data_IF_216895982230
#
_entry.id   IF_216895982230
#
_cell.length_a   1.000
_cell.length_b   1.000
_cell.length_c   1.000
_cell.angle_alpha   90.00
_cell.angle_beta   90.00
_cell.angle_gamma   90.00
#
_symmetry.space_group_name_H-M   'P 1'
#
loop_
_entity.id
_entity.type
_entity.pdbx_description
1 polymer ?
#
# COMPACT_ATOMS: atom_id res chain seq x y z
N UNK A 1 -17.69 49.89 54.44
CA UNK A 1 -16.55 49.66 53.72
C UNK A 1 -17.64 48.77 52.67
N UNK A 2 -17.73 48.81 51.43
CA UNK A 2 -17.96 48.46 49.99
C UNK A 2 -17.29 46.87 49.83
N UNK A 3 -18.46 46.51 49.23
CA UNK A 3 -18.44 45.77 47.96
C UNK A 3 -17.44 44.65 47.73
N UNK A 4 -17.60 43.35 47.00
CA UNK A 4 -17.38 42.63 45.93
C UNK A 4 -18.09 41.64 46.06
N UNK A 5 -18.65 41.46 44.77
CA UNK A 5 -19.50 39.87 44.66
C UNK A 5 -18.34 39.03 43.85
N UNK A 6 -18.15 37.92 43.91
CA UNK A 6 -17.25 36.95 42.60
C UNK A 6 -18.20 35.70 42.96
N UNK A 7 -18.95 35.61 41.97
CA UNK A 7 -19.61 34.69 40.89
C UNK A 7 -18.70 33.02 40.85
N UNK A 8 -18.92 32.13 41.55
CA UNK A 8 -18.63 30.75 41.02
C UNK A 8 -19.20 30.02 40.27
N UNK A 9 -18.98 30.83 38.75
CA UNK A 9 -19.39 30.31 37.63
C UNK A 9 -18.60 28.77 37.26
N UNK A 10 -20.18 27.97 37.08
CA UNK A 10 -19.51 26.74 36.57
C UNK A 10 -18.55 26.47 35.27
N UNK A 11 -17.48 26.21 35.74
CA UNK A 11 -16.52 25.26 34.59
C UNK A 11 -16.90 23.94 34.52
N UNK A 12 -17.59 24.05 34.04
CA UNK A 12 -18.57 22.74 33.38
C UNK A 12 -18.68 22.92 31.80
N UNK A 13 -17.39 22.37 31.14
CA UNK A 13 -17.61 21.98 29.53
C UNK A 13 -16.26 22.56 28.63
N UNK A 14 -15.21 21.64 29.03
CA UNK A 14 -14.15 21.82 28.08
C UNK A 14 -13.63 20.13 27.63
N UNK A 15 -13.93 18.94 28.56
CA UNK A 15 -14.20 17.96 28.09
C UNK A 15 -14.40 17.18 26.56
N UNK A 16 -15.54 17.67 26.17
CA UNK A 16 -16.45 16.96 25.57
C UNK A 16 -15.37 16.94 24.24
N UNK A 17 -14.40 17.99 23.59
CA UNK A 17 -13.34 17.97 22.07
C UNK A 17 -12.57 16.51 22.24
N UNK A 18 -11.86 16.78 23.80
CA UNK A 18 -10.89 15.70 23.41
C UNK A 18 -11.48 13.92 23.07
N UNK A 19 -12.46 13.72 23.57
CA UNK A 19 -13.04 12.32 23.66
C UNK A 19 -13.62 11.58 22.15
N UNK A 20 -13.93 12.77 21.24
CA UNK A 20 -14.52 12.67 20.69
C UNK A 20 -13.78 12.39 19.35
N UNK A 21 -12.11 13.08 19.49
CA UNK A 21 -11.15 12.50 18.26
C UNK A 21 -9.97 11.76 19.15
N UNK A 22 -10.32 11.11 20.04
CA UNK A 22 -9.84 9.60 20.63
C UNK A 22 -10.75 8.52 20.26
N UNK A 23 -11.91 8.55 20.06
CA UNK A 23 -12.60 7.42 19.38
C UNK A 23 -12.95 7.48 17.82
N UNK A 24 -12.61 8.33 17.11
CA UNK A 24 -12.48 8.71 16.29
C UNK A 24 -10.77 7.82 15.51
N UNK A 25 -10.07 8.45 16.00
CA UNK A 25 -8.80 7.91 16.18
C UNK A 25 -8.93 6.26 15.94
N UNK A 26 -9.21 5.76 17.19
CA UNK A 26 -9.46 4.43 17.49
C UNK A 26 -10.03 3.67 16.11
N UNK A 27 -11.11 3.80 15.72
CA UNK A 27 -11.89 3.41 14.81
C UNK A 27 -11.22 3.59 13.37
N UNK A 28 -10.39 4.81 13.88
CA UNK A 28 -9.19 4.64 11.71
C UNK A 28 -8.49 4.01 12.05
N UNK A 29 -7.92 3.51 13.39
CA UNK A 29 -7.02 2.13 13.63
C UNK A 29 -7.43 0.99 13.47
N UNK A 30 -8.48 0.57 13.72
CA UNK A 30 -8.95 -0.53 13.41
C UNK A 30 -9.22 -0.56 11.61
N UNK A 31 -9.41 0.21 10.75
CA UNK A 31 -9.66 0.00 9.43
C UNK A 31 -8.40 -0.75 8.87
N UNK A 32 -7.20 -0.04 9.53
CA UNK A 32 -6.15 -0.11 9.09
C UNK A 32 -5.36 -2.02 9.41
N UNK A 33 -5.81 -1.79 10.72
CA UNK A 33 -5.49 -3.36 11.37
C UNK A 33 -6.50 -4.38 9.98
N UNK A 34 -8.05 -4.22 9.83
CA UNK A 34 -8.57 -5.08 9.13
C UNK A 34 -8.18 -4.81 7.89
N UNK A 35 -8.06 -3.73 6.60
CA UNK A 35 -7.10 -3.60 5.49
C UNK A 35 -5.83 -4.23 5.51
N UNK A 36 -5.13 -4.36 6.80
CA UNK A 36 -3.71 -5.33 6.65
C UNK A 36 -3.95 -6.36 6.89
N UNK A 37 -4.72 -6.93 7.32
CA UNK A 37 -5.49 -8.36 7.07
C UNK A 37 -6.15 -8.98 5.84
N UNK A 38 -6.62 -8.27 5.25
CA UNK A 38 -7.07 -8.68 3.61
C UNK A 38 -5.96 -8.44 2.63
N UNK A 39 -4.78 -7.33 2.76
CA UNK A 39 -4.06 -7.38 2.16
C UNK A 39 -2.96 -8.94 2.67
N UNK A 40 -3.20 -9.53 3.40
CA UNK A 40 -2.34 -10.77 4.14
C UNK A 40 -2.63 -12.11 3.24
N UNK A 41 -4.12 -11.62 2.93
CA UNK A 41 -5.16 -12.97 2.61
C UNK A 41 -4.57 -13.27 1.07
N UNK A 42 -4.78 -12.14 0.07
CA UNK A 42 -4.36 -11.62 -1.14
C UNK A 42 -2.49 -12.17 -1.73
N UNK A 43 -2.09 -11.18 -0.07
CA UNK A 43 -0.89 -12.41 0.30
C UNK A 43 -0.49 -13.77 -0.13
N UNK A 44 -1.16 -14.33 0.84
CA UNK A 44 -1.28 -15.98 0.54
C UNK A 44 -1.93 -16.24 -0.42
N UNK A 45 -2.99 -15.75 -1.09
CA UNK A 45 -3.07 -15.88 -2.74
C UNK A 45 -2.38 -15.90 -3.63
N UNK A 46 -0.98 -15.12 -3.86
CA UNK A 46 -0.19 -15.49 -4.78
C UNK A 46 0.83 -16.54 -4.30
N UNK A 47 0.22 -17.46 -5.19
CA UNK A 47 0.18 -18.98 -4.99
C UNK A 47 2.06 -18.69 -5.68
N UNK A 48 2.87 -18.57 -4.51
CA UNK A 48 4.05 -18.67 -4.53
C UNK A 48 4.73 -19.75 -5.38
N UNK A 49 5.37 -19.84 -6.14
CA UNK A 49 5.54 -21.77 -6.57
C UNK A 49 7.30 -21.76 -6.02
N UNK A 50 6.81 -22.64 -5.31
CA UNK A 50 7.95 -22.97 -4.52
C UNK A 50 9.28 -24.02 -5.55
N UNK A 51 9.22 -24.48 -6.68
CA UNK A 51 10.14 -24.86 -7.09
C UNK A 51 10.23 -23.54 -8.38
N UNK A 52 9.86 -22.29 -8.37
CA UNK A 52 10.54 -21.30 -8.37
C UNK A 52 11.82 -20.33 -7.67
N UNK A 53 10.89 -20.83 -6.25
CA UNK A 53 12.13 -20.48 -5.71
C UNK A 53 13.12 -21.00 -5.09
N UNK A 54 13.03 -22.40 -5.02
CA UNK A 54 14.36 -23.39 -5.02
C UNK A 54 15.40 -23.40 -6.24
N UNK A 55 14.67 -23.16 -7.25
CA UNK A 55 15.56 -22.54 -8.67
C UNK A 55 16.78 -21.66 -8.48
N UNK A 56 15.71 -20.16 -7.85
CA UNK A 56 16.62 -19.16 -7.26
C UNK A 56 17.67 -19.62 -6.72
N UNK A 57 17.47 -20.12 -5.18
CA UNK A 57 18.02 -20.72 -4.36
C UNK A 57 19.44 -21.41 -4.91
N UNK A 58 19.05 -22.57 -6.13
CA UNK A 58 20.22 -23.20 -6.24
C UNK A 58 20.95 -22.54 -7.36
N UNK A 59 20.07 -21.19 -7.92
CA UNK A 59 21.06 -20.09 -8.84
C UNK A 59 22.37 -19.89 -7.53
N UNK A 60 21.44 -19.43 -7.25
CA UNK A 60 22.85 -18.56 -5.68
C UNK A 60 23.84 -19.64 -5.46
N UNK A 61 23.39 -20.97 -5.07
CA UNK A 61 24.04 -21.72 -4.54
C UNK A 61 25.20 -22.37 -6.09
N UNK A 62 24.92 -22.80 -7.05
CA UNK A 62 25.86 -22.32 -8.17
C UNK A 62 26.94 -21.36 -7.85
N UNK A 63 26.51 -20.38 -8.12
CA UNK A 63 27.52 -18.70 -7.97
C UNK A 63 28.61 -19.57 -7.19
N UNK A 64 28.39 -19.56 -5.77
CA UNK A 64 29.08 -20.12 -4.47
C UNK A 64 29.56 -21.24 -4.78
N UNK A 65 29.79 -22.28 -5.60
CA UNK A 65 30.47 -23.49 -5.77
C UNK A 65 31.53 -22.94 -6.81
N UNK A 66 30.99 -22.35 -8.28
CA UNK A 66 31.79 -21.64 -8.98
C UNK A 66 32.73 -20.58 -8.15
N UNK A 67 32.59 -20.09 -6.92
CA UNK A 67 33.90 -19.12 -6.29
C UNK A 67 34.91 -20.35 -5.61
N UNK A 68 34.06 -21.44 -5.42
CA UNK A 68 34.99 -22.17 -4.45
C UNK A 68 35.60 -23.29 -5.59
N UNK A 69 35.74 -22.79 -6.97
CA UNK A 69 36.19 -23.87 -7.98
C UNK A 69 35.53 -25.50 -8.03
N UNK A 70 34.22 -25.12 -7.24
CA UNK A 70 33.48 -27.07 -7.09
C UNK A 70 32.27 -26.77 -8.41
N UNK A 71 32.88 -27.21 -9.81
CA UNK A 71 32.72 -26.72 -11.45
C UNK A 71 31.65 -28.05 -11.58
N UNK A 72 31.68 -29.45 -10.96
CA UNK A 72 30.90 -30.99 -10.99
C UNK A 72 29.67 -30.47 -10.15
N UNK A 73 30.03 -30.18 -9.28
CA UNK A 73 28.62 -29.68 -8.39
C UNK A 73 27.69 -28.69 -9.00
N UNK A 74 28.66 -26.85 -8.90
CA UNK A 74 27.25 -26.69 -9.79
C UNK A 74 26.89 -26.60 -11.06
N UNK A 75 27.39 -27.74 -11.85
CA UNK A 75 26.77 -28.08 -12.85
C UNK A 75 25.36 -28.97 -12.64
N UNK A 76 25.21 -29.82 -11.20
CA UNK A 76 24.59 -30.88 -11.05
C UNK A 76 23.19 -29.40 -10.77
N UNK A 77 23.85 -29.20 -9.57
CA UNK A 77 22.64 -27.96 -9.31
C UNK A 77 22.05 -27.10 -10.14
N UNK A 78 22.85 -26.49 -11.10
CA UNK A 78 21.93 -26.06 -12.11
C UNK A 78 21.40 -26.62 -13.13
N UNK A 79 21.36 -27.82 -13.12
CA UNK A 79 20.18 -28.49 -14.17
C UNK A 79 18.90 -28.79 -13.24
N UNK A 80 19.69 -29.32 -12.09
CA UNK A 80 18.27 -29.04 -10.95
C UNK A 80 17.34 -27.88 -10.65
N UNK A 81 18.35 -26.62 -10.88
CA UNK A 81 17.53 -25.35 -11.12
C UNK A 81 16.15 -25.29 -12.20
N UNK A 82 17.27 -25.70 -13.33
CA UNK A 82 16.84 -25.48 -14.97
C UNK A 82 15.31 -27.11 -15.24
N UNK A 83 15.57 -27.72 -14.46
CA UNK A 83 14.46 -28.97 -14.40
C UNK A 83 13.36 -28.79 -13.09
N UNK A 84 13.57 -27.88 -12.29
CA UNK A 84 12.62 -27.19 -11.50
C UNK A 84 11.79 -26.12 -12.24
N UNK A 85 12.27 -24.99 -12.91
CA UNK A 85 11.58 -24.15 -13.71
C UNK A 85 10.99 -24.95 -15.13
N UNK A 86 11.81 -25.87 -15.30
CA UNK A 86 10.34 -26.72 -16.56
C UNK A 86 9.37 -27.30 -16.29
N UNK A 87 9.45 -27.71 -14.85
CA UNK A 87 7.75 -27.99 -14.42
C UNK A 87 7.12 -26.87 -13.79
N UNK A 88 7.34 -25.53 -13.87
CA UNK A 88 6.60 -24.65 -13.73
C UNK A 88 6.38 -24.13 -14.97
N UNK A 89 7.08 -24.08 -15.98
CA UNK A 89 6.80 -23.50 -17.54
C UNK A 89 5.56 -24.70 -18.34
N UNK A 90 5.68 -26.02 -17.98
CA UNK A 90 4.53 -26.96 -18.25
C UNK A 90 3.31 -26.55 -17.61
N UNK A 91 2.80 -25.37 -16.53
CA UNK A 91 2.02 -25.35 -15.99
C UNK A 91 0.44 -24.91 -16.70
N UNK A 92 -0.35 -25.47 -17.16
CA UNK A 92 -1.56 -24.66 -18.10
C UNK A 92 -1.72 -23.21 -17.70
N UNK A 93 -1.57 -22.40 -18.36
CA UNK A 93 -1.22 -20.55 -18.11
C UNK A 93 -0.67 -20.24 -17.84
N UNK A 94 0.71 -20.57 -17.54
CA UNK A 94 1.88 -20.12 -16.56
C UNK A 94 1.86 -18.58 -16.78
N UNK A 95 2.23 -17.55 -15.63
CA UNK A 95 2.42 -16.42 -15.78
C UNK A 95 3.82 -16.00 -16.61
N UNK A 96 4.16 -15.16 -17.37
CA UNK A 96 4.95 -14.32 -17.74
C UNK A 96 5.61 -14.00 -16.61
N UNK A 97 5.37 -13.84 -15.16
CA UNK A 97 5.94 -13.41 -14.02
C UNK A 97 5.48 -14.06 -12.57
N UNK A 98 6.51 -14.48 -12.16
CA UNK A 98 6.32 -15.72 -11.24
C UNK A 98 6.53 -14.90 -9.44
N UNK A 99 5.56 -14.80 -9.06
CA UNK A 99 5.96 -14.18 -7.85
C UNK A 99 6.77 -15.27 -6.92
N UNK A 100 8.11 -14.99 -6.49
CA UNK A 100 8.59 -15.96 -5.96
C UNK A 100 8.95 -15.18 -4.16
N UNK A 101 8.52 -14.08 -4.24
CA UNK A 101 8.83 -13.44 -2.72
C UNK A 101 7.49 -12.44 -2.76
N UNK A 102 7.31 -11.98 -1.37
CA UNK A 102 6.19 -11.28 -1.42
C UNK A 102 6.47 -10.27 0.39
N UNK A 103 6.16 -9.21 0.68
CA UNK A 103 6.30 -8.58 1.93
C UNK A 103 5.07 -7.12 2.04
N UNK A 104 4.60 -7.14 3.26
CA UNK A 104 3.94 -6.17 3.52
C UNK A 104 4.74 -5.25 4.16
N UNK A 105 4.58 -4.08 3.60
CA UNK A 105 5.30 -2.90 4.25
C UNK A 105 3.44 -2.03 4.82
N UNK A 106 3.69 -1.26 5.96
CA UNK A 106 2.41 -0.42 6.44
C UNK A 106 3.15 0.50 7.05
N UNK A 107 3.10 2.17 5.74
CA UNK A 107 3.70 3.20 6.62
C UNK A 107 2.81 4.31 6.57
N UNK A 108 2.28 5.04 7.88
CA UNK A 108 1.52 5.73 7.88
C UNK A 108 2.02 7.45 8.04
N UNK A 109 1.53 8.48 7.61
CA UNK A 109 1.99 9.72 7.80
C UNK A 109 1.26 10.01 8.64
N UNK A 110 2.56 10.84 9.86
CA UNK A 110 2.23 11.06 11.59
C UNK A 110 1.65 12.18 11.83
N UNK A 111 1.91 13.38 10.84
CA UNK A 111 1.41 15.13 10.46
C UNK A 111 0.11 14.95 10.02
N UNK A 112 -0.59 16.64 9.76
CA UNK A 112 -1.40 17.07 9.39
C UNK A 112 -1.43 16.86 8.05
N UNK A 113 -2.96 17.49 7.64
CA UNK A 113 -2.83 17.92 6.23
C UNK A 113 -2.29 19.41 5.80
N UNK A 114 -1.89 20.30 7.36
CA UNK A 114 -1.27 21.39 6.61
C UNK A 114 0.41 21.27 6.76
N UNK A 115 0.69 20.07 7.23
CA UNK A 115 2.34 19.63 7.37
C UNK A 115 2.23 18.97 5.85
N UNK A 116 1.45 18.30 5.05
CA UNK A 116 1.81 17.66 3.71
C UNK A 116 1.48 19.30 3.16
N UNK A 117 0.81 19.87 2.96
CA UNK A 117 0.64 21.01 2.20
C UNK A 117 1.82 21.70 1.97
N UNK A 118 2.16 22.09 3.37
CA UNK A 118 3.99 22.70 3.67
C UNK A 118 4.88 21.87 2.82
N UNK A 119 5.07 20.50 3.21
CA UNK A 119 5.78 19.72 2.50
C UNK A 119 6.53 19.73 1.17
N UNK A 120 4.85 19.87 0.60
CA UNK A 120 4.80 19.86 -0.99
C UNK A 120 4.93 21.13 -1.42
N UNK A 121 4.99 22.19 -1.01
CA UNK A 121 5.32 23.61 -1.33
C UNK A 121 7.16 23.63 -1.00
N UNK A 122 7.75 23.22 -0.02
CA UNK A 122 9.28 23.24 0.17
C UNK A 122 9.50 22.28 -0.83
N UNK A 123 8.91 20.69 -1.46
CA UNK A 123 9.34 20.09 -2.50
C UNK A 123 9.47 21.00 -3.86
N UNK A 124 8.51 22.22 -3.91
CA UNK A 124 8.76 22.56 -5.03
C UNK A 124 9.62 23.40 -5.34
N UNK A 125 9.96 24.19 -4.04
CA UNK A 125 10.90 25.08 -3.84
C UNK A 125 12.31 24.73 -4.72
N UNK A 126 12.75 23.42 -3.71
CA UNK A 126 13.77 22.78 -4.17
C UNK A 126 13.90 22.16 -5.08
N UNK A 127 12.71 21.70 -5.90
CA UNK A 127 13.11 21.39 -7.39
C UNK A 127 13.58 22.53 -8.41
N UNK A 128 12.72 23.75 -8.10
CA UNK A 128 12.84 24.96 -8.52
C UNK A 128 14.16 25.63 -8.82
N UNK A 129 15.17 25.19 -7.21
CA UNK A 129 16.49 25.61 -7.66
C UNK A 129 17.60 24.26 -7.77
N UNK A 130 17.15 23.37 -8.71
CA UNK A 130 17.44 21.93 -8.82
C UNK A 130 18.20 21.25 -7.70
N UNK A 131 17.52 21.08 -6.26
CA UNK A 131 18.15 20.29 -5.48
C UNK A 131 17.41 19.44 -5.16
N UNK A 132 17.77 18.12 -5.78
CA UNK A 132 16.93 16.65 -6.40
C UNK A 132 17.08 15.89 -5.17
N UNK A 133 18.12 15.98 -4.46
CA UNK A 133 18.49 15.09 -3.40
C UNK A 133 17.40 15.09 -2.16
N UNK A 134 17.54 17.29 -1.61
CA UNK A 134 16.59 17.43 -0.56
C UNK A 134 15.52 17.25 -0.95
N UNK A 135 14.82 17.57 -2.42
CA UNK A 135 13.51 17.53 -2.35
C UNK A 135 12.92 15.95 -2.57
N UNK A 136 14.02 14.39 -2.59
CA UNK A 136 13.26 13.37 -2.91
C UNK A 136 13.60 12.55 -1.71
N UNK A 137 14.12 13.26 -0.76
CA UNK A 137 14.06 13.21 1.06
C UNK A 137 13.30 13.65 1.76
N UNK A 138 11.81 14.61 1.02
CA UNK A 138 11.00 15.07 2.15
C UNK A 138 10.15 14.39 1.12
N UNK A 139 9.94 14.00 -0.28
CA UNK A 139 8.92 12.93 -1.23
C UNK A 139 9.09 11.46 -0.62
N UNK A 140 10.02 11.22 0.17
CA UNK A 140 9.55 9.96 0.39
C UNK A 140 9.24 9.72 1.83
N UNK A 141 8.96 10.87 2.06
CA UNK A 141 8.43 10.96 3.30
C UNK A 141 6.48 10.86 3.53
N UNK A 142 6.02 11.76 2.18
CA UNK A 142 4.78 11.82 1.88
C UNK A 142 3.73 10.93 1.43
N UNK A 143 3.65 9.31 1.93
CA UNK A 143 2.94 8.64 2.33
C UNK A 143 1.97 8.21 3.66
N UNK A 144 0.80 7.41 2.88
CA UNK A 144 0.29 6.60 4.19
C UNK A 144 -0.38 5.82 3.44
N UNK A 145 0.28 4.30 3.53
CA UNK A 145 -0.51 3.14 2.24
C UNK A 145 -0.36 2.01 3.21
N UNK A 146 -0.41 1.03 2.69
CA UNK A 146 -0.18 -0.22 2.92
C UNK A 146 0.41 -0.71 1.66
N UNK A 147 1.94 -1.33 1.62
CA UNK A 147 2.70 -1.37 0.08
C UNK A 147 2.40 -2.96 0.41
N UNK A 148 1.84 -4.12 -0.69
CA UNK A 148 2.16 -5.35 -0.98
C UNK A 148 3.24 -4.84 -1.91
N UNK A 149 4.76 -5.80 -1.69
CA UNK A 149 5.96 -5.97 -2.29
C UNK A 149 5.59 -7.56 -3.13
N UNK A 150 5.78 -7.57 -3.97
CA UNK A 150 6.37 -8.77 -4.68
C UNK A 150 6.94 -8.77 -6.00
N UNK A 151 8.10 -9.63 -5.62
CA UNK A 151 9.29 -9.99 -6.42
C UNK A 151 8.54 -10.97 -7.24
N UNK A 152 9.19 -10.61 -8.86
CA UNK A 152 8.75 -11.69 -9.53
C UNK A 152 9.96 -12.15 -10.40
N UNK A 153 9.96 -13.13 -10.68
CA UNK A 153 10.92 -14.09 -11.53
C UNK A 153 10.01 -14.07 -12.86
N UNK A 154 10.46 -13.52 -13.92
CA UNK A 154 10.18 -13.50 -15.27
C UNK A 154 10.65 -14.98 -16.03
N UNK A 155 9.82 -15.33 -16.60
CA UNK A 155 9.22 -16.98 -16.46
C UNK A 155 10.10 -16.93 -18.35
N UNK A 156 10.17 -16.31 -18.60
CA UNK A 156 10.56 -16.72 -20.65
C UNK A 156 12.27 -16.37 -20.67
N UNK A 157 12.36 -15.21 -19.61
CA UNK A 157 14.24 -14.92 -19.81
C UNK A 157 14.65 -16.14 -18.54
N UNK A 158 14.61 -16.25 -17.68
CA UNK A 158 15.14 -16.51 -16.72
C UNK A 158 15.74 -18.04 -16.96
N UNK A 159 14.69 -19.04 -17.61
CA UNK A 159 15.38 -20.62 -17.49
C UNK A 159 16.09 -20.68 -18.89
N UNK A 160 16.23 -19.51 -19.79
CA UNK A 160 16.95 -19.36 -20.98
C UNK A 160 18.31 -19.14 -20.67
N UNK A 161 18.61 -17.84 -19.50
CA UNK A 161 19.85 -17.50 -19.00
C UNK A 161 20.22 -18.71 -18.14
N UNK A 162 19.67 -19.41 -17.32
CA UNK A 162 20.34 -20.65 -16.54
C UNK A 162 20.62 -21.88 -17.64
N UNK A 163 19.76 -21.95 -18.96
CA UNK A 163 20.49 -23.21 -19.68
C UNK A 163 21.72 -22.35 -20.63
N UNK A 164 21.56 -21.61 -20.78
CA UNK A 164 23.28 -20.71 -21.52
C UNK A 164 24.29 -20.78 -20.36
N UNK A 165 23.77 -20.60 -19.05
CA UNK A 165 25.05 -20.69 -18.12
C UNK A 165 25.74 -22.15 -18.23
N UNK A 166 24.44 -23.07 -18.46
CA UNK A 166 24.95 -24.67 -18.09
C UNK A 166 25.79 -24.95 -19.42
N UNK A 167 25.38 -24.53 -20.86
CA UNK A 167 26.63 -24.37 -21.70
C UNK A 167 27.92 -23.83 -21.53
N UNK A 168 27.88 -22.64 -21.18
CA UNK A 168 28.97 -22.30 -20.56
C UNK A 168 29.83 -22.81 -19.93
N UNK A 169 28.97 -23.87 -18.59
CA UNK A 169 30.06 -24.55 -17.97
C UNK A 169 30.58 -25.92 -18.55
N UNK A 170 29.83 -26.68 -19.59
CA UNK A 170 30.05 -27.49 -20.24
C UNK A 170 31.12 -26.95 -21.23
N UNK A 171 31.61 -25.83 -21.97
CA UNK A 171 32.29 -25.33 -22.40
C UNK A 171 33.54 -24.38 -21.67
N UNK A 172 33.80 -24.64 -20.36
CA UNK A 172 34.73 -24.12 -19.61
C UNK A 172 34.93 -22.96 -19.24
N UNK A 173 33.67 -22.18 -19.30
CA UNK A 173 33.38 -20.99 -19.47
C UNK A 173 32.87 -19.91 -18.35
N UNK A 174 33.69 -20.20 -17.09
CA UNK A 174 33.10 -20.00 -15.77
C UNK A 174 32.55 -18.75 -15.51
N UNK A 175 33.74 -17.47 -15.97
CA UNK A 175 33.20 -16.13 -15.94
C UNK A 175 32.04 -15.80 -16.59
N UNK A 176 31.94 -16.42 -18.04
CA UNK A 176 30.78 -16.27 -18.69
C UNK A 176 29.55 -16.73 -18.04
N UNK A 177 29.60 -18.02 -17.73
CA UNK A 177 28.74 -18.66 -16.93
C UNK A 177 28.08 -17.36 -15.37
N UNK A 178 29.01 -17.23 -14.68
CA UNK A 178 28.80 -16.39 -13.70
C UNK A 178 28.48 -15.17 -14.09
N UNK A 179 28.43 -14.53 -15.00
CA UNK A 179 28.09 -13.48 -15.40
C UNK A 179 26.80 -13.78 -16.09
N UNK A 180 26.00 -14.36 -16.67
CA UNK A 180 25.33 -14.94 -16.83
C UNK A 180 24.47 -14.80 -15.86
N UNK A 181 24.76 -15.77 -14.87
CA UNK A 181 23.84 -15.94 -13.33
C UNK A 181 23.50 -14.88 -12.66
N UNK A 182 24.47 -14.27 -12.67
CA UNK A 182 24.20 -12.46 -12.30
C UNK A 182 23.17 -11.49 -12.51
N UNK A 183 23.35 -11.57 -14.15
CA UNK A 183 22.70 -10.68 -15.18
C UNK A 183 20.81 -11.08 -14.80
N UNK A 184 21.24 -12.78 -14.71
CA UNK A 184 19.56 -13.37 -14.82
C UNK A 184 18.80 -12.95 -13.60
N UNK A 185 19.78 -13.07 -12.31
CA UNK A 185 18.94 -12.81 -10.84
C UNK A 185 19.14 -11.23 -10.92
N UNK A 186 19.41 -10.24 -11.55
CA UNK A 186 19.05 -9.19 -11.55
C UNK A 186 17.80 -8.42 -12.53
N UNK A 187 17.00 -9.70 -12.99
CA UNK A 187 16.37 -9.54 -14.00
C UNK A 187 14.66 -9.38 -13.27
N UNK A 188 14.42 -9.39 -11.70
CA UNK A 188 13.57 -9.75 -11.26
C UNK A 188 13.01 -8.47 -11.32
N UNK A 189 11.49 -8.45 -11.12
CA UNK A 189 10.72 -7.29 -11.20
C UNK A 189 9.85 -7.15 -9.73
N UNK A 190 10.19 -6.30 -9.25
CA UNK A 190 9.16 -5.60 -7.79
C UNK A 190 8.07 -4.91 -8.38
N UNK A 191 6.86 -5.29 -7.78
CA UNK A 191 5.79 -4.83 -7.85
C UNK A 191 5.00 -4.41 -7.20
N UNK A 192 5.02 -3.04 -7.01
CA UNK A 192 3.83 -2.77 -5.56
C UNK A 192 2.90 -2.54 -6.12
N UNK A 193 1.80 -3.01 -5.22
CA UNK A 193 0.13 -2.80 -4.65
C UNK A 193 0.54 -2.17 -3.74
N UNK A 194 -0.03 -0.97 -3.98
CA UNK A 194 -0.09 0.38 -3.24
C UNK A 194 -1.52 0.73 -2.69
N UNK A 195 -2.01 0.61 -1.99
CA UNK A 195 -3.11 0.59 -1.15
C UNK A 195 -3.52 1.89 0.08
N UNK A 196 -3.89 3.01 -0.57
CA UNK A 196 -4.31 3.86 0.41
C UNK A 196 -4.65 4.40 1.77
N UNK A 197 -4.32 4.32 2.71
CA UNK A 197 -4.57 4.11 4.26
C UNK A 197 -5.49 5.15 4.38
N UNK A 198 -5.97 6.56 4.41
CA UNK A 198 -6.54 7.48 4.23
C UNK A 198 -7.72 6.99 3.55
N UNK A 199 -8.08 6.29 2.41
CA UNK A 199 -9.25 6.21 1.81
C UNK A 199 -9.76 4.87 2.80
N UNK A 200 -8.85 4.06 3.46
CA UNK A 200 -9.48 2.75 4.01
C UNK A 200 -10.22 3.36 5.27
N UNK A 201 -9.66 4.68 6.06
CA UNK A 201 -10.32 5.08 7.40
C UNK A 201 -11.20 5.80 6.47
N UNK A 202 -11.50 6.44 5.80
CA UNK A 202 -12.59 6.95 5.45
C UNK A 202 -13.64 6.37 5.14
N UNK A 203 -13.71 5.14 4.28
CA UNK A 203 -14.76 4.27 4.41
C UNK A 203 -15.33 3.97 5.64
N UNK A 204 -14.57 2.96 6.65
CA UNK A 204 -14.59 2.63 8.02
C UNK A 204 -15.37 3.86 8.86
N UNK A 205 -14.89 4.95 8.65
CA UNK A 205 -15.52 6.16 9.21
C UNK A 205 -17.43 6.25 9.18
N UNK A 206 -17.05 6.27 7.75
CA UNK A 206 -18.43 6.61 7.29
C UNK A 206 -19.40 5.27 7.54
N UNK A 207 -18.87 4.02 7.89
CA UNK A 207 -19.22 2.89 8.22
C UNK A 207 -19.90 2.93 9.68
N UNK A 208 -19.06 3.35 10.46
CA UNK A 208 -19.58 3.60 11.67
C UNK A 208 -20.70 4.86 12.14
N UNK A 209 -20.03 5.80 10.75
CA UNK A 209 -21.18 7.14 11.05
C UNK A 209 -22.74 6.33 10.49
N UNK A 210 -22.82 5.54 9.89
CA UNK A 210 -24.06 5.31 9.83
C UNK A 210 -24.58 4.47 10.69
N UNK A 211 -23.95 3.82 11.54
CA UNK A 211 -24.32 2.97 12.63
C UNK A 211 -24.53 3.33 13.66
N UNK A 212 -23.93 4.30 13.56
CA UNK A 212 -24.19 5.94 15.00
C UNK A 212 -25.40 6.86 14.55
N UNK A 213 -25.89 7.39 13.69
CA UNK A 213 -26.66 8.22 12.67
C UNK A 213 -28.22 8.32 13.33
N UNK A 214 -28.74 7.01 13.92
CA UNK A 214 -30.18 6.66 14.76
C UNK A 214 -29.96 7.03 16.34
N UNK A 215 -28.25 6.92 16.86
CA UNK A 215 -27.72 6.69 18.16
C UNK A 215 -27.82 7.55 18.70
N UNK A 216 -26.43 8.44 17.99
CA UNK A 216 -25.63 9.41 17.92
C UNK A 216 -25.25 10.18 17.25
N UNK A 217 -26.57 11.42 16.74
CA UNK A 217 -26.26 12.12 15.93
C UNK A 217 -24.91 12.95 16.46
N UNK A 218 -24.23 13.41 17.26
CA UNK A 218 -23.37 14.10 17.44
C UNK A 218 -21.98 12.99 16.60
N UNK A 219 -21.97 12.08 17.18
CA UNK A 219 -20.92 10.66 17.20
C UNK A 219 -20.84 10.86 15.71
N UNK A 220 -22.16 10.75 15.07
CA UNK A 220 -22.26 10.46 13.40
C UNK A 220 -21.82 11.42 12.89
N UNK A 221 -21.92 12.55 13.07
CA UNK A 221 -21.62 13.86 12.65
C UNK A 221 -19.64 13.91 12.41
N UNK A 222 -19.44 13.57 13.61
CA UNK A 222 -18.19 13.95 14.00
C UNK A 222 -17.24 13.11 13.23
N UNK A 223 -17.43 11.63 12.78
CA UNK A 223 -16.81 10.91 12.16
C UNK A 223 -17.45 11.03 10.33
N UNK A 224 -18.10 11.94 10.37
CA UNK A 224 -18.01 12.01 8.96
C UNK A 224 -17.34 13.48 8.94
N UNK A 225 -16.63 14.22 9.57
CA UNK A 225 -16.22 15.03 9.42
C UNK A 225 -14.70 14.77 9.44
N UNK A 226 -14.31 13.57 10.09
CA UNK A 226 -12.64 12.86 10.28
C UNK A 226 -12.95 12.47 8.79
N UNK A 227 -13.92 11.60 7.97
CA UNK A 227 -13.82 10.90 6.76
C UNK A 227 -13.47 11.50 5.72
N UNK A 228 -14.29 13.46 5.39
CA UNK A 228 -13.27 14.20 5.11
C UNK A 228 -11.94 14.52 5.10
N UNK A 229 -11.45 14.56 6.24
CA UNK A 229 -9.97 14.93 6.57
C UNK A 229 -9.20 14.00 5.97
N UNK A 230 -9.69 12.70 5.98
CA UNK A 230 -8.71 11.49 5.43
C UNK A 230 -9.34 11.72 4.24
N UNK A 231 -10.36 11.73 3.47
CA UNK A 231 -10.31 12.39 2.13
C UNK A 231 -9.14 13.52 1.72
N UNK A 232 -9.17 14.79 2.32
CA UNK A 232 -8.37 15.44 1.81
C UNK A 232 -6.97 15.07 2.19
N UNK A 233 -6.78 14.48 3.59
CA UNK A 233 -5.20 14.03 2.88
C UNK A 233 -4.87 13.26 1.60
N UNK A 234 -5.89 11.88 1.87
CA UNK A 234 -5.72 11.10 0.30
C UNK A 234 -5.12 12.39 -0.99
N UNK A 235 -5.86 13.43 -0.98
CA UNK A 235 -6.12 13.90 -2.01
C UNK A 235 -4.32 14.54 -1.81
N UNK A 236 -4.33 15.57 -1.08
CA UNK A 236 -3.19 15.92 -0.50
C UNK A 236 -1.96 15.40 -1.17
N UNK A 237 -1.60 13.97 -0.28
CA UNK A 237 -0.72 12.88 -0.67
C UNK A 237 -0.58 12.24 -2.25
N UNK A 238 -1.82 12.69 -2.87
CA UNK A 238 -2.01 12.74 -4.45
C UNK A 238 -1.94 11.13 -4.33
N UNK A 239 -3.00 10.34 -3.53
CA UNK A 239 -3.49 9.34 -4.33
C UNK A 239 -4.67 9.52 -5.09
N UNK A 240 -4.29 9.24 -6.59
CA UNK A 240 -5.76 8.82 -7.61
C UNK A 240 -6.11 7.92 -7.67
N UNK A 241 -7.04 8.19 -8.35
CA UNK A 241 -8.68 6.80 -8.27
C UNK A 241 -8.83 7.34 -10.44
N UNK A 242 -8.70 6.38 -11.14
CA UNK A 242 -9.27 6.17 -12.51
C UNK A 242 -10.99 5.89 -12.24
N UNK A 243 -11.47 6.16 -10.98
CA UNK A 243 -13.24 6.17 -11.12
C UNK A 243 -13.59 7.56 -11.68
N UNK A 244 -14.70 7.87 -12.47
CA UNK A 244 -15.62 9.27 -12.63
C UNK A 244 -15.30 10.00 -11.28
N UNK A 245 -15.79 9.24 -10.03
CA UNK A 245 -15.98 9.96 -8.78
C UNK A 245 -14.63 10.31 -8.37
N UNK A 246 -14.91 11.93 -7.94
CA UNK A 246 -13.89 12.86 -7.42
C UNK A 246 -13.63 13.23 -6.17
N UNK A 247 -12.56 13.26 -5.76
CA UNK A 247 -12.88 13.52 -3.89
C UNK A 247 -13.63 15.06 -3.52
N UNK A 248 -13.60 15.53 -4.33
CA UNK A 248 -14.50 16.36 -4.71
C UNK A 248 -16.32 16.17 -4.37
N UNK A 249 -16.63 15.15 -5.19
CA UNK A 249 -18.00 14.65 -5.08
C UNK A 249 -18.11 13.69 -3.86
N UNK A 250 -16.98 12.68 -3.70
CA UNK A 250 -17.33 12.19 -2.16
C UNK A 250 -17.77 13.31 -1.33
N UNK A 251 -17.09 14.62 -1.42
CA UNK A 251 -16.90 15.46 -0.29
C UNK A 251 -18.67 15.89 -0.05
N UNK A 252 -19.15 16.49 -1.87
CA UNK A 252 -20.03 16.66 -2.06
C UNK A 252 -21.48 15.77 -0.84
N UNK A 253 -21.16 14.45 -1.37
CA UNK A 253 -22.03 13.22 -0.99
C UNK A 253 -21.69 13.62 0.81
N UNK A 254 -20.55 13.32 1.27
CA UNK A 254 -20.54 13.15 2.82
C UNK A 254 -21.52 15.10 3.34
N UNK A 255 -21.67 15.95 2.88
CA UNK A 255 -22.29 16.98 3.11
C UNK A 255 -23.65 17.01 2.71
N UNK A 256 -24.13 15.92 1.86
CA UNK A 256 -25.29 16.20 1.79
C UNK A 256 -25.85 14.68 2.68
N UNK A 257 -25.03 13.85 3.77
CA UNK A 257 -25.58 12.97 4.61
C UNK A 257 -25.45 13.63 5.65
N UNK A 258 -24.42 14.65 6.14
CA UNK A 258 -24.47 15.33 7.26
C UNK A 258 -25.73 16.25 7.03
N UNK A 259 -26.18 16.84 6.20
CA UNK A 259 -27.95 17.93 6.36
C UNK A 259 -28.53 16.77 6.72
N UNK A 260 -29.13 15.55 5.95
CA UNK A 260 -30.22 14.63 6.36
C UNK A 260 -30.26 14.24 7.69
N UNK A 261 -28.53 13.73 8.30
CA UNK A 261 -28.59 13.46 9.98
C UNK A 261 -29.12 14.60 10.73
N UNK A 262 -28.91 15.87 10.15
CA UNK A 262 -29.57 16.82 11.30
C UNK A 262 -30.83 17.61 10.46
N UNK A 263 -31.79 16.71 9.96
CA UNK A 263 -32.91 17.11 9.40
C UNK A 263 -33.76 15.79 10.32
N UNK A 264 -34.89 15.73 9.88
CA UNK A 264 -35.71 15.01 10.05
C UNK A 264 -35.93 13.43 9.47
N UNK A 265 -35.17 13.42 8.25
CA UNK A 265 -35.21 12.70 7.35
C UNK A 265 -34.36 11.41 7.46
N UNK A 266 -34.73 10.31 7.04
CA UNK A 266 -33.63 8.72 6.66
C UNK A 266 -32.76 9.03 6.07
N UNK A 267 -31.25 8.78 6.40
CA UNK A 267 -30.22 9.88 5.30
C UNK A 267 -29.69 7.83 5.13
N UNK A 268 -30.14 6.98 5.12
CA UNK A 268 -30.08 5.72 5.10
C UNK A 268 -29.33 5.32 3.63
N UNK A 269 -30.19 5.47 2.54
CA UNK A 269 -29.90 5.61 1.31
C UNK A 269 -28.77 6.52 0.47
N UNK A 270 -28.41 7.26 1.20
CA UNK A 270 -27.63 8.48 1.46
C UNK A 270 -26.20 7.41 1.57
N UNK A 271 -25.95 7.09 2.88
CA UNK A 271 -24.76 6.54 3.30
C UNK A 271 -24.32 5.32 2.54
N UNK A 272 -25.93 4.18 1.58
CA UNK A 272 -25.00 3.29 0.86
C UNK A 272 -24.44 3.83 -0.62
N UNK A 273 -25.18 4.70 -1.02
CA UNK A 273 -25.11 5.44 -2.11
C UNK A 273 -23.43 6.36 -1.90
N UNK A 274 -22.81 6.68 -1.02
CA UNK A 274 -21.77 7.19 -0.82
C UNK A 274 -20.53 5.74 -0.06
N UNK A 275 -21.12 4.70 0.22
CA UNK A 275 -20.35 3.88 0.72
C UNK A 275 -20.22 3.20 -0.58
N UNK A 276 -20.80 2.93 -1.64
CA UNK A 276 -20.43 2.24 -2.79
C UNK A 276 -19.61 3.05 -3.22
N UNK A 277 -20.00 4.56 -3.58
CA UNK A 277 -18.63 5.45 -4.49
C UNK A 277 -17.42 5.59 -3.39
N UNK A 278 -16.86 5.29 -2.42
CA UNK A 278 -15.99 5.34 -1.38
C UNK A 278 -15.40 4.07 -2.05
N UNK A 279 -16.21 2.93 -1.72
CA UNK A 279 -15.54 1.37 -2.18
C UNK A 279 -14.80 1.51 -3.80
N UNK A 280 -15.92 1.79 -4.96
CA UNK A 280 -15.41 1.52 -5.87
C UNK A 280 -14.15 2.91 -6.14
N UNK A 281 -13.98 4.08 -5.55
CA UNK A 281 -13.17 4.99 -5.36
C UNK A 281 -11.59 4.04 -5.15
N UNK A 282 -11.70 3.57 -3.86
CA UNK A 282 -10.71 2.78 -3.64
C UNK A 282 -10.15 2.12 -4.37
N UNK A 283 -11.30 1.13 -5.02
CA UNK A 283 -10.75 0.01 -5.42
C UNK A 283 -9.66 0.78 -6.94
N UNK A 284 -10.16 1.88 -7.04
CA UNK A 284 -9.59 2.40 -8.43
C UNK A 284 -8.46 3.12 -8.32
N UNK A 285 -8.10 3.32 -6.88
CA UNK A 285 -7.10 3.99 -6.64
C UNK A 285 -6.13 3.58 -5.80
N UNK A 286 -6.03 1.91 -5.97
CA UNK A 286 -5.08 0.56 -5.82
C UNK A 286 -3.96 0.92 -7.13
N UNK A 287 -2.93 1.16 -6.68
CA UNK A 287 -1.67 1.13 -8.09
C UNK A 287 -1.09 0.31 -8.06
N UNK A 288 -0.80 -0.23 -9.05
CA UNK A 288 0.42 -1.39 -9.25
C UNK A 288 1.56 -0.88 -9.77
N UNK A 289 2.45 -0.70 -9.19
CA UNK A 289 3.83 0.23 -9.64
C UNK A 289 4.85 -0.60 -9.95
N UNK A 290 5.43 -1.06 -11.26
CA UNK A 290 6.26 -1.47 -11.70
C UNK A 290 7.75 -0.44 -11.27
N UNK A 291 8.93 -1.26 -10.46
CA UNK A 291 10.18 -0.50 -10.28
C UNK A 291 10.59 -1.71 -11.57
#
# INVERSE_FOLDING_TARGET
MKKLFVSIAAASLLVSGAFASVASKAESNKAVAQAKTEVKKEQKELKIVQEAVDAVALTNKVLAELEKGNKDQAIKDLEDAIGKLEVVLSAPNAPALIPIDSTIEVVDFPGTLQDIKTAIISVKALLAQNKIQEARAILDTLRSEIVLKVVNLPLASYPAALKLAAKFLHENRINEAKNVLNQALATFVEVDVVTPIPLLQAIHLVEVAQKEAKKDKKKALDMLDEAKRDLKKAEALGYTSDSDTTYKMLEDMIEKVEKEIKGKNRAEKLFEELLEKLKEFKEKAVKKINK
#
